data_IF_050146323344
#
_entry.id   IF_050146323344
#
_cell.length_a   1.000
_cell.length_b   1.000
_cell.length_c   1.000
_cell.angle_alpha   90.00
_cell.angle_beta   90.00
_cell.angle_gamma   90.00
#
_symmetry.space_group_name_H-M   'P 1'
#
loop_
_entity.id
_entity.type
_entity.pdbx_description
1 polymer ?
#
# COMPACT_ATOMS: atom_id res chain seq x y z
N UNK A 1 -2.49 45.99 11.20
CA UNK A 1 -3.64 44.83 10.44
C UNK A 1 -2.99 43.94 9.61
N UNK A 2 -1.68 43.72 8.99
CA UNK A 2 -1.41 43.11 7.87
C UNK A 2 -0.88 42.26 8.37
N UNK A 3 -0.29 41.47 9.54
CA UNK A 3 0.63 40.63 10.34
C UNK A 3 -0.15 39.70 11.11
N UNK A 4 -1.40 40.30 11.55
CA UNK A 4 -2.29 39.16 12.39
C UNK A 4 -2.73 38.34 10.78
N UNK A 5 -3.37 39.24 9.75
CA UNK A 5 -3.93 38.39 8.59
C UNK A 5 -2.89 37.67 8.06
N UNK A 6 -1.79 37.67 8.18
CA UNK A 6 -0.62 36.45 7.26
C UNK A 6 -0.54 35.38 8.11
N UNK A 7 -0.69 35.99 9.43
CA UNK A 7 -0.64 34.81 10.45
C UNK A 7 -2.18 33.87 10.61
N UNK A 8 -3.05 34.69 10.46
CA UNK A 8 -4.25 34.04 10.45
C UNK A 8 -4.13 32.92 9.19
N UNK A 9 -3.66 33.43 7.63
CA UNK A 9 -3.59 32.77 6.64
C UNK A 9 -2.29 31.72 6.73
N UNK A 10 -1.26 31.92 7.74
CA UNK A 10 -0.85 30.19 7.55
C UNK A 10 -1.09 29.49 8.62
N UNK A 11 -1.83 29.94 9.45
CA UNK A 11 -2.59 28.92 10.43
C UNK A 11 -4.11 28.13 9.65
N UNK A 12 -4.70 29.06 8.76
CA UNK A 12 -5.74 28.64 8.07
C UNK A 12 -5.41 27.55 6.64
N UNK A 13 -4.04 27.78 6.17
CA UNK A 13 -2.90 27.15 5.03
C UNK A 13 -2.65 25.68 6.31
N UNK A 14 -2.26 25.74 7.41
CA UNK A 14 -1.93 24.65 8.08
C UNK A 14 -2.92 23.75 7.99
N UNK A 15 -4.16 24.48 8.81
CA UNK A 15 -5.26 23.82 8.88
C UNK A 15 -5.63 23.36 8.03
N UNK A 16 -5.89 23.62 6.52
CA UNK A 16 -5.71 23.14 5.38
C UNK A 16 -4.62 21.89 5.06
N UNK A 17 -3.65 22.02 5.04
CA UNK A 17 -2.94 20.92 5.04
C UNK A 17 -3.11 19.67 5.78
N UNK A 18 -3.24 20.05 7.22
CA UNK A 18 -3.80 18.64 8.42
C UNK A 18 -4.94 18.44 8.36
N UNK A 19 -5.85 18.83 7.51
CA UNK A 19 -7.07 18.91 7.41
C UNK A 19 -7.60 17.95 5.73
N UNK A 20 -6.67 18.21 4.87
CA UNK A 20 -6.90 17.53 3.39
C UNK A 20 -6.02 16.37 3.66
N UNK A 21 -6.53 15.37 4.00
CA UNK A 21 -6.10 13.97 3.52
C UNK A 21 -6.30 13.78 2.46
N UNK A 22 -5.29 12.83 2.27
CA UNK A 22 -3.60 13.02 2.30
C UNK A 22 -2.63 13.33 0.91
N UNK A 23 -1.83 14.11 0.86
CA UNK A 23 -0.80 14.21 -0.37
C UNK A 23 -0.94 12.69 -0.99
N UNK A 24 -0.69 11.59 -0.63
CA UNK A 24 -0.50 10.62 -1.17
C UNK A 24 -1.37 9.80 -1.62
N UNK A 25 -3.28 9.90 -1.43
CA UNK A 25 -3.98 9.66 -1.96
C UNK A 25 -4.50 10.66 -3.53
N UNK A 26 -3.89 12.12 -3.43
CA UNK A 26 -3.87 12.57 -4.44
C UNK A 26 -3.02 12.19 -5.59
N UNK A 27 -1.71 12.02 -5.13
CA UNK A 27 -1.00 11.50 -6.10
C UNK A 27 -1.39 9.77 -6.40
N UNK A 28 -1.39 9.04 -5.73
CA UNK A 28 -1.99 7.63 -5.90
C UNK A 28 -3.34 6.87 -6.77
N UNK A 29 -3.82 8.42 -6.80
CA UNK A 29 -4.96 7.77 -7.50
C UNK A 29 -5.06 7.63 -8.98
N UNK A 30 -4.04 9.01 -9.16
CA UNK A 30 -3.66 8.93 -10.81
C UNK A 30 -3.23 7.62 -11.29
N UNK A 31 -2.02 7.53 -10.31
CA UNK A 31 -0.95 6.70 -10.50
C UNK A 31 -1.74 5.05 -10.52
N UNK A 32 -2.89 4.80 -9.90
CA UNK A 32 -4.08 3.94 -9.80
C UNK A 32 -4.75 3.32 -11.17
N UNK A 33 -5.28 4.46 -11.52
CA UNK A 33 -5.94 4.76 -12.37
C UNK A 33 -4.83 4.40 -13.82
N UNK A 34 -3.95 4.93 -13.60
CA UNK A 34 -3.21 3.55 -14.74
C UNK A 34 -2.98 2.45 -14.65
N UNK A 35 -2.50 1.86 -13.78
CA UNK A 35 -2.78 0.60 -13.26
C UNK A 35 -3.36 -0.46 -13.47
N UNK A 36 -4.69 0.00 -13.56
CA UNK A 36 -5.62 -0.59 -13.72
C UNK A 36 -5.95 -0.11 -15.42
N UNK A 37 -6.15 0.60 -16.06
CA UNK A 37 -6.16 0.73 -17.61
C UNK A 37 -5.14 0.06 -18.03
N UNK A 38 -4.04 -0.39 -17.58
CA UNK A 38 -2.89 -1.08 -17.72
C UNK A 38 -3.51 -2.40 -17.72
N UNK A 39 -3.80 -2.91 -16.43
CA UNK A 39 -4.32 -4.16 -16.05
C UNK A 39 -5.85 -4.40 -17.27
N UNK A 40 -6.04 -3.99 -17.84
CA UNK A 40 -7.65 -3.83 -18.90
C UNK A 40 -7.37 -3.89 -20.09
N UNK A 41 -6.15 -3.65 -20.41
CA UNK A 41 -5.24 -3.17 -21.61
C UNK A 41 -5.46 -4.80 -21.79
N UNK A 42 -4.61 -5.17 -21.00
CA UNK A 42 -3.67 -6.71 -21.01
C UNK A 42 -5.22 -7.77 -21.56
N UNK A 43 -6.25 -7.37 -20.17
CA UNK A 43 -6.83 -8.54 -20.37
C UNK A 43 -8.05 -8.62 -21.77
N UNK A 44 -8.18 -7.47 -22.02
CA UNK A 44 -8.89 -6.99 -22.75
C UNK A 44 -8.11 -6.75 -24.42
N UNK A 45 -7.08 -7.24 -24.45
CA UNK A 45 -5.49 -7.07 -25.75
C UNK A 45 -6.38 -7.42 -27.10
N UNK A 46 -7.08 -8.81 -26.81
CA UNK A 46 -7.69 -9.30 -28.11
C UNK A 46 -8.91 -8.71 -28.37
N UNK A 47 -9.53 -8.05 -27.96
CA UNK A 47 -10.83 -7.42 -28.37
C UNK A 47 -10.34 -6.11 -28.85
N UNK A 48 -9.43 -5.45 -28.06
CA UNK A 48 -9.02 -4.07 -28.45
C UNK A 48 -8.25 -4.38 -29.80
N UNK A 49 -7.47 -4.87 -29.94
CA UNK A 49 -7.41 -5.57 -31.58
C UNK A 49 -8.33 -5.78 -32.43
N UNK A 50 -9.25 -6.62 -32.13
CA UNK A 50 -10.25 -6.79 -33.53
C UNK A 50 -10.81 -5.72 -33.52
N UNK A 51 -11.91 -4.88 -32.24
CA UNK A 51 -12.43 -3.39 -32.91
C UNK A 51 -11.52 -2.54 -33.34
N UNK A 52 -10.14 -2.62 -33.47
CA UNK A 52 -9.26 -1.33 -33.91
C UNK A 52 -9.56 -0.03 -32.94
N UNK A 53 -9.29 -0.38 -31.96
CA UNK A 53 -9.15 0.63 -30.86
C UNK A 53 -8.38 1.05 -29.85
N UNK A 54 -7.41 0.33 -30.94
CA UNK A 54 -5.59 0.84 -30.11
C UNK A 54 -5.60 2.21 -29.89
N UNK A 55 -5.60 3.21 -31.04
CA UNK A 55 -5.10 4.92 -30.53
C UNK A 55 -6.16 5.03 -29.90
N UNK A 56 -7.02 4.63 -29.84
CA UNK A 56 -7.67 5.48 -28.45
C UNK A 56 -7.43 4.91 -27.15
N UNK A 57 -7.10 3.52 -27.23
CA UNK A 57 -6.38 3.28 -25.50
C UNK A 57 -4.93 4.11 -25.13
N UNK A 58 -3.98 4.27 -26.85
CA UNK A 58 -3.23 4.89 -26.12
C UNK A 58 -3.17 6.34 -26.12
N UNK A 59 -4.24 7.06 -26.35
CA UNK A 59 -4.74 8.41 -26.29
C UNK A 59 -5.17 8.58 -24.90
N UNK A 60 -5.97 7.66 -24.63
CA UNK A 60 -6.11 7.22 -22.92
C UNK A 60 -5.24 7.16 -21.76
N UNK A 61 -4.62 6.08 -22.41
CA UNK A 61 -3.09 6.13 -21.23
C UNK A 61 -2.61 7.86 -21.55
N UNK A 62 -2.22 8.26 -22.38
CA UNK A 62 -1.28 9.41 -22.18
C UNK A 62 -1.99 10.69 -21.95
N UNK A 63 -3.59 10.41 -21.99
CA UNK A 63 -4.07 11.74 -21.05
C UNK A 63 -4.36 11.12 -19.33
N UNK A 64 -4.18 10.05 -19.19
CA UNK A 64 -3.78 9.30 -17.78
C UNK A 64 -2.83 9.64 -16.89
N UNK A 65 -1.82 9.55 -18.01
CA UNK A 65 -0.20 10.16 -17.52
C UNK A 65 0.24 11.25 -17.43
N UNK A 66 -0.41 12.08 -18.04
CA UNK A 66 -0.46 14.01 -17.99
C UNK A 66 -1.27 14.52 -16.95
N UNK A 67 -2.17 13.60 -16.51
CA UNK A 67 -2.82 13.69 -15.19
C UNK A 67 -2.33 13.56 -13.96
N UNK A 68 -1.68 12.20 -14.01
CA UNK A 68 -0.30 12.16 -12.77
C UNK A 68 0.50 13.28 -12.86
N UNK A 69 0.82 13.41 -13.60
CA UNK A 69 2.13 14.33 -13.95
C UNK A 69 1.67 16.01 -13.47
N UNK A 70 0.62 16.44 -13.92
CA UNK A 70 0.30 17.79 -13.57
C UNK A 70 -0.33 17.44 -12.23
N UNK A 71 -0.59 16.53 -11.19
CA UNK A 71 -0.63 16.29 -9.59
C UNK A 71 1.14 16.03 -8.79
N UNK A 72 1.78 15.59 -9.56
CA UNK A 72 2.88 14.91 -9.42
C UNK A 72 3.96 16.18 -9.45
N UNK A 73 4.55 17.03 -10.49
CA UNK A 73 5.26 17.63 -10.86
C UNK A 73 5.22 19.13 -9.46
N UNK A 74 4.28 19.76 -9.51
CA UNK A 74 3.64 20.68 -8.48
C UNK A 74 4.44 20.24 -7.12
N UNK A 75 4.42 19.13 -6.70
CA UNK A 75 4.42 18.59 -5.37
C UNK A 75 6.17 18.65 -5.71
N UNK A 76 7.21 18.31 -6.53
CA UNK A 76 8.98 18.54 -7.09
C UNK A 76 9.34 20.14 -6.43
N UNK A 77 8.14 20.54 -7.36
CA UNK A 77 8.75 22.02 -7.22
C UNK A 77 8.28 22.63 -6.13
N UNK A 78 7.37 22.44 -5.18
CA UNK A 78 7.05 22.86 -4.24
C UNK A 78 8.49 22.73 -2.91
N UNK A 79 8.75 21.13 -3.12
CA UNK A 79 10.35 20.76 -2.37
C UNK A 79 11.17 22.05 -3.07
N UNK A 80 11.14 22.18 -3.99
CA UNK A 80 12.56 23.01 -4.29
C UNK A 80 12.01 24.26 -4.28
N UNK A 81 10.85 24.97 -4.15
CA UNK A 81 10.69 26.46 -3.57
C UNK A 81 11.09 26.25 -1.88
N UNK A 82 10.62 25.00 -1.11
CA UNK A 82 10.61 25.39 0.29
C UNK A 82 12.46 24.81 0.98
N UNK A 83 13.19 24.38 -0.05
CA UNK A 83 14.98 24.57 0.02
C UNK A 83 15.22 25.80 -0.49
N UNK A 84 15.09 26.63 -0.98
CA UNK A 84 15.52 27.70 -1.42
C UNK A 84 15.43 28.88 -0.25
N UNK A 85 14.12 28.33 0.50
CA UNK A 85 13.61 29.45 1.49
C UNK A 85 14.56 29.23 2.83
N UNK A 86 15.10 27.88 2.76
CA UNK A 86 15.51 27.05 4.25
C UNK A 86 17.03 27.78 3.62
N UNK A 87 17.88 27.44 2.67
CA UNK A 87 19.05 27.90 1.80
C UNK A 87 19.02 29.70 2.74
N UNK A 88 17.60 30.41 2.15
CA UNK A 88 18.06 31.87 2.47
C UNK A 88 18.32 32.00 3.96
N UNK A 89 17.68 31.61 4.75
CA UNK A 89 17.56 31.74 6.32
C UNK A 89 19.18 30.86 6.79
N UNK A 90 19.33 29.84 6.54
CA UNK A 90 20.23 29.40 6.90
C UNK A 90 21.73 30.77 6.87
N UNK A 91 21.91 31.46 5.20
CA UNK A 91 22.65 32.29 5.30
C UNK A 91 22.26 33.73 5.73
N UNK A 92 21.42 33.73 5.97
CA UNK A 92 21.08 34.94 6.92
C UNK A 92 22.12 34.45 7.86
N UNK A 93 21.78 33.74 8.84
CA UNK A 93 22.22 32.74 9.94
C UNK A 93 23.94 33.04 9.64
N UNK A 94 24.26 32.32 9.26
CA UNK A 94 25.98 32.49 8.39
C UNK A 94 26.24 34.02 8.44
N UNK A 95 25.71 35.07 8.37
CA UNK A 95 25.90 36.53 7.92
C UNK A 95 26.02 37.25 8.85
N UNK A 96 25.15 36.64 10.19
CA UNK A 96 24.86 37.12 11.36
C UNK A 96 26.17 36.99 12.28
N UNK A 97 26.72 35.35 11.92
CA UNK A 97 27.35 34.82 13.04
C UNK A 97 28.84 35.34 12.21
N UNK A 98 28.57 35.40 11.39
CA UNK A 98 30.15 36.33 10.79
C UNK A 98 30.45 37.69 11.09
N UNK A 99 29.72 38.67 10.91
CA UNK A 99 29.00 40.27 11.24
C UNK A 99 29.37 39.94 12.64
N UNK A 100 28.65 39.52 13.35
CA UNK A 100 28.97 39.99 15.03
C UNK A 100 30.68 39.07 15.25
N UNK A 101 30.84 38.01 14.99
CA UNK A 101 32.66 37.76 14.98
C UNK A 101 33.37 38.98 14.42
N UNK A 102 33.40 39.76 13.62
CA UNK A 102 34.17 40.51 13.45
C UNK A 102 34.01 41.63 14.19
N UNK A 103 32.52 42.23 14.39
CA UNK A 103 32.15 43.10 15.13
C UNK A 103 32.86 43.19 16.96
N UNK A 104 32.69 41.53 16.99
CA UNK A 104 33.06 42.48 18.52
C UNK A 104 34.35 41.31 18.56
N UNK A 105 35.37 41.11 18.03
CA UNK A 105 36.54 41.05 17.53
C UNK A 105 37.54 40.95 18.83
N UNK A 106 37.59 42.33 19.27
CA UNK A 106 38.09 43.02 19.91
C UNK A 106 37.77 42.58 21.67
N UNK A 107 36.69 42.63 21.76
CA UNK A 107 35.78 42.37 23.04
C UNK A 107 36.44 41.56 24.11
N UNK A 108 36.60 41.59 25.40
CA UNK A 108 36.99 40.80 26.72
C UNK A 108 35.95 39.69 27.10
N UNK A 109 36.20 38.39 26.36
CA UNK A 109 35.35 37.45 26.20
C UNK A 109 35.00 36.28 25.27
N UNK A 110 35.15 37.21 23.90
CA UNK A 110 35.21 36.33 22.74
C UNK A 110 36.79 35.63 22.33
N UNK A 111 36.80 34.40 22.59
CA UNK A 111 38.26 33.79 22.00
C UNK A 111 38.05 33.33 20.42
N UNK A 112 39.20 33.29 19.79
CA UNK A 112 39.05 32.97 18.21
C UNK A 112 38.72 31.08 17.96
N UNK A 113 38.84 31.00 19.21
CA UNK A 113 38.13 29.34 18.80
C UNK A 113 36.58 29.34 19.02
N UNK A 114 35.88 30.12 19.93
CA UNK A 114 34.46 30.68 20.09
C UNK A 114 33.67 30.96 18.85
N UNK A 115 34.71 31.78 18.19
CA UNK A 115 34.13 32.19 16.88
C UNK A 115 34.26 30.76 15.89
N UNK A 116 35.07 30.33 15.75
CA UNK A 116 35.41 29.26 14.70
C UNK A 116 34.34 28.41 15.13
N UNK A 117 33.93 27.77 16.19
CA UNK A 117 32.96 26.88 16.40
C UNK A 117 31.34 27.79 16.53
N UNK A 118 31.45 28.30 16.03
CA UNK A 118 30.00 29.17 15.93
C UNK A 118 29.51 29.49 14.68
N UNK A 119 30.81 29.85 13.96
CA UNK A 119 30.40 29.97 12.51
C UNK A 119 30.63 28.64 11.69
N UNK A 120 31.04 27.43 12.44
CA UNK A 120 30.93 25.90 11.99
C UNK A 120 29.86 25.22 12.13
N UNK A 121 28.98 25.67 13.61
CA UNK A 121 27.74 25.44 13.38
C UNK A 121 27.05 26.24 12.52
N UNK A 122 26.95 27.48 12.67
CA UNK A 122 25.95 28.33 11.60
C UNK A 122 26.38 27.61 10.49
N UNK A 123 27.19 27.13 9.11
CA UNK A 123 27.33 26.46 8.26
C UNK A 123 26.69 25.16 8.41
N UNK A 124 26.40 24.23 9.02
CA UNK A 124 25.54 23.20 9.40
C UNK A 124 24.11 23.04 9.48
N UNK A 125 23.88 24.41 10.27
CA UNK A 125 22.14 24.75 10.47
C UNK A 125 21.85 24.05 9.63
N UNK A 126 22.01 24.94 7.85
CA UNK A 126 21.32 25.13 6.55
C UNK A 126 20.96 23.50 6.22
N UNK A 127 22.13 22.73 6.10
CA UNK A 127 21.74 21.40 5.74
C UNK A 127 20.79 20.71 6.89
N UNK A 128 21.24 21.04 8.12
CA UNK A 128 20.23 19.92 8.82
C UNK A 128 18.77 20.39 9.20
N UNK A 129 18.78 21.83 8.81
CA UNK A 129 17.10 22.14 8.69
C UNK A 129 16.59 21.62 7.31
N UNK A 130 17.14 22.29 6.62
CA UNK A 130 16.43 21.03 5.17
C UNK A 130 16.65 19.56 4.68
N UNK A 131 17.31 18.98 5.92
CA UNK A 131 16.99 17.44 6.35
C UNK A 131 15.67 17.28 7.09
N UNK A 132 15.91 18.23 8.00
CA UNK A 132 15.12 17.85 9.09
C UNK A 132 13.23 18.04 8.26
N UNK A 133 13.20 19.03 7.39
CA UNK A 133 11.67 19.46 6.94
C UNK A 133 11.66 18.06 5.66
N UNK A 134 12.48 17.72 4.93
CA UNK A 134 12.15 16.63 4.30
C UNK A 134 12.02 15.69 4.99
N UNK A 135 12.36 15.03 5.72
CA UNK A 135 12.44 14.16 6.95
C UNK A 135 10.77 14.01 7.53
N UNK A 136 10.30 15.38 8.03
CA UNK A 136 9.18 15.31 8.40
C UNK A 136 8.32 15.11 7.41
N UNK A 137 8.46 15.71 6.11
CA UNK A 137 7.17 15.21 4.90
C UNK A 137 7.63 13.82 4.71
N UNK A 138 8.65 13.20 4.46
CA UNK A 138 8.53 12.03 4.65
C UNK A 138 7.94 10.91 5.70
N UNK A 139 7.95 11.25 6.50
CA UNK A 139 7.37 10.66 7.97
C UNK A 139 5.80 10.81 7.83
N UNK A 140 5.63 12.38 7.65
CA UNK A 140 3.94 11.95 7.43
C UNK A 140 3.61 11.45 6.09
N UNK A 141 4.18 11.32 4.93
CA UNK A 141 3.52 10.48 4.11
C UNK A 141 3.60 8.82 4.62
N UNK A 142 4.73 8.52 5.07
CA UNK A 142 4.78 6.82 5.44
C UNK A 142 3.64 6.22 6.62
N UNK A 143 3.23 7.11 7.72
CA UNK A 143 2.62 7.33 8.51
C UNK A 143 1.13 6.77 8.14
N UNK A 144 0.47 6.90 6.80
CA UNK A 144 -0.66 6.41 6.64
C UNK A 144 -0.57 5.33 6.57
N UNK A 145 0.53 4.83 6.04
CA UNK A 145 0.37 2.91 5.43
C UNK A 145 0.00 2.36 6.65
N UNK A 146 0.63 3.34 8.02
CA UNK A 146 0.54 2.35 9.90
C UNK A 146 -1.33 3.08 9.98
N UNK A 147 -2.19 3.91 9.40
CA UNK A 147 -3.16 4.36 9.56
C UNK A 147 -3.86 3.53 8.79
N UNK A 148 -3.50 3.12 7.46
CA UNK A 148 -4.28 2.02 6.99
C UNK A 148 -4.58 0.67 7.10
N UNK A 149 -3.49 0.44 7.95
CA UNK A 149 -3.74 -0.90 8.85
C UNK A 149 -4.43 -1.29 9.86
N UNK A 150 -4.36 0.01 11.06
CA UNK A 150 -5.23 0.54 11.64
C UNK A 150 -6.34 0.34 11.56
N UNK A 151 -6.95 1.02 10.62
CA UNK A 151 -8.15 1.12 10.02
C UNK A 151 -8.87 -0.48 9.78
N UNK A 152 -8.07 -0.99 9.13
CA UNK A 152 -8.11 -2.58 8.93
C UNK A 152 -8.19 -3.72 10.20
N UNK A 153 -7.67 -3.04 11.70
CA UNK A 153 -8.03 -3.64 12.89
C UNK A 153 -9.63 -3.57 13.28
N UNK A 154 -9.73 -2.08 12.98
CA UNK A 154 -11.15 -1.51 13.64
C UNK A 154 -12.30 -2.14 12.98
N UNK A 155 -12.29 -2.67 11.77
CA UNK A 155 -13.74 -2.75 11.46
C UNK A 155 -13.81 -4.09 12.01
N UNK A 156 -15.68 -3.96 11.11
CA UNK A 156 -16.18 -4.95 11.99
C UNK A 156 -15.92 -6.65 11.36
N UNK A 157 -15.69 -6.80 12.16
CA UNK A 157 -15.28 -8.73 12.00
C UNK A 157 -16.76 -9.28 11.49
N UNK A 158 -16.53 -10.35 10.80
CA UNK A 158 -17.69 -10.94 10.59
C UNK A 158 -17.74 -12.13 11.83
N UNK A 159 -19.16 -12.07 12.68
CA UNK A 159 -19.30 -12.33 13.84
C UNK A 159 -18.17 -13.97 14.16
N UNK A 160 -17.56 -14.22 15.69
CA UNK A 160 -16.95 -15.19 16.04
C UNK A 160 -17.58 -16.33 15.84
N UNK A 161 -16.48 -17.17 15.49
CA UNK A 161 -17.07 -18.71 14.78
C UNK A 161 -17.26 -19.10 16.50
N UNK A 162 -18.57 -19.85 16.58
CA UNK A 162 -19.13 -20.14 18.03
C UNK A 162 -18.58 -22.06 17.99
N UNK A 163 -17.45 -22.09 19.40
CA UNK A 163 -16.95 -23.00 19.53
C UNK A 163 -18.36 -24.10 19.67
N UNK A 164 -19.46 -23.97 19.88
CA UNK A 164 -20.19 -24.93 20.12
C UNK A 164 -20.75 -25.87 18.71
N UNK A 165 -20.42 -27.00 18.54
CA UNK A 165 -20.72 -27.88 17.57
C UNK A 165 -22.11 -28.15 17.61
N UNK A 166 -22.92 -27.90 16.57
CA UNK A 166 -24.12 -28.33 16.27
C UNK A 166 -24.32 -29.49 16.92
N UNK A 167 -25.64 -30.09 17.33
CA UNK A 167 -26.22 -31.54 17.84
C UNK A 167 -26.04 -32.05 16.10
N UNK A 168 -26.30 -33.42 16.24
CA UNK A 168 -25.83 -34.72 14.73
C UNK A 168 -27.08 -34.29 14.31
N UNK A 169 -28.72 -34.03 15.34
CA UNK A 169 -29.59 -33.87 14.47
C UNK A 169 -30.06 -32.66 13.50
N UNK A 170 -29.46 -31.65 13.28
CA UNK A 170 -29.55 -30.13 13.50
C UNK A 170 -29.57 -30.80 11.35
N UNK A 171 -30.08 -29.63 10.84
CA UNK A 171 -31.18 -29.35 10.87
C UNK A 171 -32.82 -29.83 11.47
N UNK A 172 -33.66 -29.68 12.44
CA UNK A 172 -34.61 -30.09 12.31
C UNK A 172 -35.76 -29.68 12.11
N UNK A 173 -35.56 -28.43 11.93
CA UNK A 173 -36.80 -27.54 11.66
C UNK A 173 -36.42 -26.68 10.50
N UNK A 174 -37.06 -25.98 9.58
CA UNK A 174 -37.03 -25.19 8.40
C UNK A 174 -36.63 -23.65 8.72
N UNK A 175 -36.14 -23.32 9.79
CA UNK A 175 -36.04 -21.87 10.05
C UNK A 175 -34.65 -22.14 10.39
N UNK A 176 -33.92 -20.81 8.97
CA UNK A 176 -32.38 -20.87 8.17
C UNK A 176 -32.09 -19.66 9.92
N UNK A 177 -31.71 -20.85 10.96
CA UNK A 177 -30.74 -20.42 12.19
C UNK A 177 -29.46 -20.56 11.25
N UNK A 178 -28.06 -20.02 11.17
CA UNK A 178 -27.06 -19.97 10.83
C UNK A 178 -26.35 -20.26 12.20
N UNK A 179 -26.11 -20.84 12.34
CA UNK A 179 -24.63 -21.75 13.86
C UNK A 179 -23.40 -21.23 12.66
N UNK A 180 -22.46 -20.52 13.18
CA UNK A 180 -21.20 -20.82 12.86
C UNK A 180 -20.30 -22.19 12.16
N UNK A 181 -20.30 -23.01 12.88
CA UNK A 181 -20.04 -24.33 12.14
C UNK A 181 -20.97 -25.24 11.31
N UNK A 182 -21.69 -23.87 10.52
CA UNK A 182 -22.36 -24.65 9.41
C UNK A 182 -21.25 -25.14 8.02
N UNK A 183 -20.06 -24.22 7.85
CA UNK A 183 -19.63 -24.45 7.16
C UNK A 183 -18.75 -26.03 6.81
N UNK A 184 -18.51 -26.29 8.33
CA UNK A 184 -18.14 -27.73 8.61
C UNK A 184 -18.86 -29.09 7.84
N UNK A 185 -19.95 -28.88 7.98
CA UNK A 185 -20.83 -29.87 7.84
C UNK A 185 -22.17 -29.80 6.38
N UNK A 186 -21.71 -28.69 5.63
CA UNK A 186 -22.63 -28.45 3.98
C UNK A 186 -21.16 -28.46 3.18
N UNK A 187 -21.11 -29.05 2.60
CA UNK A 187 -20.36 -29.59 1.17
C UNK A 187 -21.17 -28.87 0.02
N UNK A 188 -20.18 -28.00 -0.75
CA UNK A 188 -20.59 -27.33 -1.68
C UNK A 188 -19.50 -27.80 -3.05
N UNK A 189 -20.43 -27.13 -4.40
CA UNK A 189 -19.44 -27.57 -5.30
C UNK A 189 -19.76 -26.37 -5.84
N UNK A 190 -18.37 -25.23 -6.30
CA UNK A 190 -18.55 -24.12 -6.55
C UNK A 190 -18.67 -24.13 -8.35
N UNK A 191 -19.22 -23.02 -8.83
CA UNK A 191 -19.66 -22.31 -10.29
C UNK A 191 -18.56 -22.95 -10.80
N UNK A 192 -16.95 -22.02 -10.75
CA UNK A 192 -16.22 -22.37 -11.29
C UNK A 192 -14.84 -22.91 -10.46
N UNK A 193 -14.03 -24.23 -10.65
CA UNK A 193 -13.58 -24.52 -10.25
C UNK A 193 -12.12 -24.11 -10.05
N UNK A 194 -12.18 -23.44 -9.06
CA UNK A 194 -10.85 -22.65 -8.25
C UNK A 194 -9.93 -24.18 -7.55
N UNK A 195 -8.84 -23.99 -7.62
CA UNK A 195 -7.21 -25.07 -7.52
C UNK A 195 -6.58 -24.43 -6.52
N UNK A 196 -5.71 -24.47 -5.29
CA UNK A 196 -4.45 -23.45 -4.47
C UNK A 196 -3.47 -24.17 -5.43
N UNK A 197 -2.35 -23.44 -5.40
CA UNK A 197 -1.16 -23.74 -5.58
C UNK A 197 -0.33 -24.59 -4.44
N UNK A 198 -0.39 -25.74 -5.06
CA UNK A 198 0.34 -27.18 -3.20
C UNK A 198 0.24 -28.08 -4.09
N UNK A 199 0.34 -29.21 -3.41
CA UNK A 199 0.08 -30.32 -3.85
C UNK A 199 -1.26 -30.58 -4.09
N UNK A 200 -2.10 -32.05 -4.77
CA UNK A 200 -2.82 -33.18 -5.13
C UNK A 200 -3.57 -32.89 -3.83
N UNK A 201 -2.82 -33.54 -2.57
CA UNK A 201 -3.48 -34.21 -1.41
C UNK A 201 -3.45 -32.46 -0.90
N UNK A 202 -2.59 -31.75 -1.14
CA UNK A 202 -3.53 -30.37 0.37
C UNK A 202 -4.85 -29.51 -0.43
N UNK A 203 -5.01 -29.70 -1.99
CA UNK A 203 -5.98 -29.69 -2.25
C UNK A 203 -7.37 -30.31 -2.25
N UNK A 204 -7.20 -31.77 -1.14
CA UNK A 204 -8.08 -32.88 -1.24
C UNK A 204 -8.53 -32.63 0.50
N UNK A 205 -7.25 -32.48 1.16
CA UNK A 205 -7.21 -32.36 2.26
C UNK A 205 -6.38 -31.35 2.65
N UNK A 206 -6.43 -30.31 3.36
CA UNK A 206 -5.76 -29.44 3.57
C UNK A 206 -5.46 -29.16 5.10
N UNK A 207 -6.14 -30.15 5.66
CA UNK A 207 -5.65 -30.16 7.05
C UNK A 207 -4.78 -31.26 7.57
N UNK A 208 -4.78 -32.09 6.44
CA UNK A 208 -4.53 -33.64 6.80
C UNK A 208 -4.92 -34.61 7.61
N UNK A 209 -6.65 -34.67 7.60
CA UNK A 209 -7.55 -35.09 8.46
C UNK A 209 -7.88 -36.83 7.75
N UNK A 210 -7.18 -37.18 7.09
CA UNK A 210 -7.34 -38.22 6.16
C UNK A 210 -6.74 -38.97 5.74
N UNK A 211 -6.80 -40.33 5.84
CA UNK A 211 -5.24 -41.17 5.69
C UNK A 211 -5.40 -41.54 3.13
N UNK A 212 -4.02 -41.51 3.20
CA UNK A 212 -3.58 -41.64 1.72
C UNK A 212 -5.21 -42.73 1.10
N UNK A 213 -5.10 -43.84 1.66
CA UNK A 213 -5.93 -44.81 1.48
C UNK A 213 -7.72 -44.42 1.19
N UNK A 214 -8.06 -43.47 2.23
CA UNK A 214 -9.52 -42.68 2.39
C UNK A 214 -9.47 -42.03 1.02
N UNK A 215 -8.38 -41.10 0.89
CA UNK A 215 -8.25 -40.27 -0.32
C UNK A 215 -8.36 -40.90 -1.78
N UNK A 216 -7.69 -42.16 -2.13
CA UNK A 216 -7.85 -43.47 -2.70
C UNK A 216 -9.38 -43.47 -3.19
N UNK A 217 -9.90 -43.62 -1.70
CA UNK A 217 -11.02 -44.22 -2.08
C UNK A 217 -11.81 -42.96 -2.30
N UNK A 218 -12.25 -41.81 -2.20
CA UNK A 218 -12.78 -40.97 -2.30
C UNK A 218 -11.88 -40.37 -4.23
N UNK A 219 -11.08 -40.68 -4.89
CA UNK A 219 -11.02 -40.41 -6.40
C UNK A 219 -11.35 -41.67 -7.18
N UNK A 220 -11.38 -42.68 -6.39
CA UNK A 220 -11.69 -43.96 -7.14
C UNK A 220 -13.89 -43.65 -7.76
N UNK A 221 -14.11 -43.16 -6.28
CA UNK A 221 -15.83 -42.97 -6.28
C UNK A 221 -16.30 -41.85 -7.81
N UNK A 222 -15.00 -40.92 -7.40
CA UNK A 222 -14.94 -40.24 -8.29
C UNK A 222 -14.78 -39.76 -9.56
N UNK A 223 -14.17 -41.00 -9.64
CA UNK A 223 -13.59 -41.51 -11.57
C UNK A 223 -12.08 -40.48 -11.89
N UNK A 224 -11.49 -40.28 -10.82
CA UNK A 224 -10.44 -39.35 -11.11
C UNK A 224 -9.29 -40.51 -10.87
N UNK A 225 -9.69 -41.82 -10.24
CA UNK A 225 -7.67 -42.26 -10.32
C UNK A 225 -7.16 -42.96 -11.48
N UNK A 226 -7.60 -43.32 -12.36
CA UNK A 226 -6.74 -43.45 -13.77
C UNK A 226 -6.27 -42.31 -13.90
N UNK A 227 -6.45 -41.10 -13.85
CA UNK A 227 -5.69 -39.88 -14.31
C UNK A 227 -5.05 -39.18 -12.39
N UNK A 228 -4.76 -39.67 -11.67
CA UNK A 228 -3.90 -39.15 -10.69
C UNK A 228 -2.92 -39.98 -10.65
N UNK A 229 -2.93 -41.12 -11.41
CA UNK A 229 -2.21 -42.22 -11.27
C UNK A 229 -0.98 -41.78 -12.59
N UNK A 230 -1.61 -41.47 -13.50
CA UNK A 230 -0.96 -41.02 -14.50
C UNK A 230 -0.08 -39.97 -14.73
N UNK A 231 0.03 -39.30 -13.56
CA UNK A 231 0.56 -37.76 -13.05
C UNK A 231 2.20 -38.70 -12.04
N UNK A 232 3.20 -37.94 -13.08
CA UNK A 232 4.55 -38.37 -12.31
C UNK A 232 4.72 -38.63 -10.55
N UNK A 233 3.28 -37.98 -9.67
CA UNK A 233 3.58 -37.70 -8.47
C UNK A 233 2.73 -38.29 -7.53
N UNK A 234 1.30 -38.87 -8.49
CA UNK A 234 0.10 -38.64 -8.45
C UNK A 234 -0.48 -38.07 -7.06
N UNK A 235 -0.69 -38.20 -5.49
CA UNK A 235 -1.02 -37.33 -4.84
C UNK A 235 -0.13 -36.10 -4.43
N UNK A 236 1.19 -36.09 -4.86
CA UNK A 236 2.23 -35.36 -4.44
C UNK A 236 2.67 -34.18 -5.67
N UNK A 237 2.18 -34.49 -6.65
CA UNK A 237 1.79 -34.08 -8.06
C UNK A 237 1.85 -32.58 -7.80
N UNK A 238 2.48 -31.39 -8.36
CA UNK A 238 2.28 -30.32 -7.94
C UNK A 238 1.36 -29.13 -8.68
N UNK A 239 0.57 -28.79 -8.24
CA UNK A 239 -0.91 -28.11 -8.59
C UNK A 239 -0.01 -26.58 -9.32
N UNK A 240 -0.15 -25.91 -10.17
CA UNK A 240 0.15 -24.77 -10.29
C UNK A 240 -1.06 -23.55 -10.09
N UNK A 241 -0.99 -22.39 -10.31
CA UNK A 241 -2.49 -21.28 -9.44
C UNK A 241 -3.48 -22.01 -10.32
N UNK A 242 -4.39 -22.01 -9.80
CA UNK A 242 -5.81 -21.78 -10.73
C UNK A 242 -5.91 -23.28 -11.34
N UNK A 243 -4.85 -23.75 -11.57
CA UNK A 243 -4.73 -25.70 -11.72
C UNK A 243 -4.31 -25.69 -13.22
N UNK A 244 -4.15 -24.87 -13.93
CA UNK A 244 -3.37 -24.27 -15.84
C UNK A 244 -3.05 -25.86 -15.87
N UNK A 245 -1.79 -26.83 -15.09
CA UNK A 245 -1.50 -27.63 -15.57
C UNK A 245 -2.06 -29.03 -15.55
N UNK A 246 -3.24 -28.78 -15.17
CA UNK A 246 -4.24 -30.05 -15.14
C UNK A 246 -5.23 -29.99 -16.73
N UNK A 247 -5.34 -28.84 -17.37
CA UNK A 247 -5.78 -29.02 -18.60
C UNK A 247 -5.31 -29.45 -19.57
#
# INVERSE_FOLDING_TARGET
MSLVRTLIASVEIVVIILWATPASTVVLAPLFAIYFMFLESIQGAASIRAYRLVSEFVTESERKVDENLAVYYPSIVANRWLAVRLELVGNLIVMFAALFAVLFRDSPGLSAGLVGLSVSYALNITQTLNWAVRMTSELETNIVAVERIKEYTDLTIEGAHSKQKPPDSWPQSGKIMLKDDLRSRLTIVPQDPVLFSGTLRFNLDPFDAYTDEEIWKALRNSHLEPFVTSLADRLQYRISEGGENLR
#
